data_IF_240368726481
#
_entry.id   IF_240368726481
#
_cell.length_a   1.000
_cell.length_b   1.000
_cell.length_c   1.000
_cell.angle_alpha   90.00
_cell.angle_beta   90.00
_cell.angle_gamma   90.00
#
_symmetry.space_group_name_H-M   'P 1'
#
loop_
_entity.id
_entity.type
_entity.pdbx_description
1 polymer ?
#
# COMPACT_ATOMS: atom_id res chain seq x y z
N UNK A 1 -40.10 -9.94 72.29
CA UNK A 1 -41.27 -9.49 72.91
C UNK A 1 -41.50 -7.92 72.45
N UNK A 2 -42.49 -6.96 72.78
CA UNK A 2 -43.22 -5.94 72.27
C UNK A 2 -43.54 -5.80 70.85
N UNK A 3 -44.76 -5.96 70.80
CA UNK A 3 -45.94 -5.22 70.35
C UNK A 3 -46.12 -4.43 68.98
N UNK A 4 -47.01 -4.80 68.20
CA UNK A 4 -48.20 -4.58 68.81
C UNK A 4 -49.18 -4.62 67.52
N UNK A 5 -49.78 -5.27 67.25
CA UNK A 5 -51.42 -5.42 66.44
C UNK A 5 -51.68 -3.79 66.13
N UNK A 6 -52.41 -3.36 64.37
CA UNK A 6 -53.36 -3.99 64.02
C UNK A 6 -54.27 -2.97 63.42
N UNK A 7 -55.37 -2.54 62.76
CA UNK A 7 -55.51 -3.47 61.27
C UNK A 7 -56.58 -3.09 60.70
N UNK A 8 -56.76 -3.68 59.46
CA UNK A 8 -57.85 -3.35 58.16
C UNK A 8 -58.65 -2.05 57.96
N UNK A 9 -58.57 -1.99 56.90
CA UNK A 9 -59.40 -2.66 55.72
C UNK A 9 -59.12 -1.91 54.15
N UNK A 10 -59.55 -1.83 53.19
CA UNK A 10 -60.10 -3.34 52.78
C UNK A 10 -59.70 -3.23 51.03
N UNK A 11 -60.13 -4.57 50.63
CA UNK A 11 -61.07 -4.85 48.60
C UNK A 11 -59.40 -4.93 47.79
N UNK A 12 -60.02 -6.02 47.51
CA UNK A 12 -59.02 -7.15 46.35
C UNK A 12 -60.22 -6.72 44.83
N UNK A 13 -60.40 -6.67 43.88
CA UNK A 13 -59.34 -7.47 42.94
C UNK A 13 -59.42 -7.22 41.80
N UNK A 14 -57.91 -7.81 40.92
CA UNK A 14 -58.44 -7.81 39.00
C UNK A 14 -58.09 -6.09 38.27
N UNK A 15 -57.66 -6.13 36.84
CA UNK A 15 -57.29 -7.07 36.15
C UNK A 15 -56.68 -6.89 35.05
N UNK A 16 -55.95 -6.95 34.13
CA UNK A 16 -55.51 -6.78 33.02
C UNK A 16 -54.79 -5.96 32.07
N UNK A 17 -53.98 -6.70 31.12
CA UNK A 17 -53.26 -6.08 30.11
C UNK A 17 -52.25 -5.38 29.82
N UNK A 18 -51.19 -6.02 29.76
CA UNK A 18 -50.17 -5.20 29.29
C UNK A 18 -49.94 -4.24 28.07
N UNK A 19 -48.97 -3.55 28.09
CA UNK A 19 -48.46 -2.48 27.64
C UNK A 19 -46.61 -3.04 27.83
N UNK A 20 -46.03 -2.61 26.02
CA UNK A 20 -45.12 -1.44 25.67
C UNK A 20 -43.90 -2.14 26.49
N UNK A 21 -42.86 -2.86 25.61
CA UNK A 21 -41.27 -2.14 25.89
C UNK A 21 -41.28 -1.34 25.09
N UNK A 22 -41.23 0.05 26.11
CA UNK A 22 -40.52 1.12 25.48
C UNK A 22 -39.28 0.88 25.01
N UNK A 23 -38.78 0.87 24.08
CA UNK A 23 -37.49 0.84 23.44
C UNK A 23 -36.81 2.58 23.50
N UNK A 24 -36.61 3.61 24.35
CA UNK A 24 -35.73 4.85 24.14
C UNK A 24 -34.18 4.10 23.69
N UNK A 25 -34.07 4.68 22.66
CA UNK A 25 -32.68 4.62 22.01
C UNK A 25 -31.75 5.63 22.55
N UNK A 26 -30.66 5.58 23.45
CA UNK A 26 -29.18 6.20 24.03
C UNK A 26 -28.33 4.88 23.95
N UNK A 27 -27.60 4.76 23.60
CA UNK A 27 -26.30 4.82 23.35
C UNK A 27 -25.56 3.91 22.23
N UNK A 28 -24.89 5.40 21.36
CA UNK A 28 -24.49 5.08 20.31
C UNK A 28 -23.08 4.94 21.22
N UNK A 29 -22.19 4.17 21.79
CA UNK A 29 -20.97 3.66 21.83
C UNK A 29 -20.34 4.62 20.85
N UNK A 30 -19.68 6.01 21.55
CA UNK A 30 -18.36 6.49 20.96
C UNK A 30 -17.11 5.33 20.56
N UNK A 31 -17.02 4.46 19.49
CA UNK A 31 -15.62 4.26 19.63
C UNK A 31 -14.56 4.85 19.31
N UNK A 32 -13.91 5.45 20.63
CA UNK A 32 -12.58 6.33 20.70
C UNK A 32 -11.75 5.28 19.40
N UNK A 33 -11.75 5.04 18.67
CA UNK A 33 -10.49 4.65 17.58
C UNK A 33 -9.11 5.11 18.26
N UNK A 34 -8.44 3.93 18.78
CA UNK A 34 -7.57 3.91 19.45
C UNK A 34 -6.20 4.51 18.83
N UNK A 35 -5.34 5.56 19.44
CA UNK A 35 -4.09 5.90 19.10
C UNK A 35 -3.22 4.66 18.69
N UNK A 36 -3.45 3.40 19.82
CA UNK A 36 -2.31 1.78 19.37
C UNK A 36 -3.14 1.72 18.04
N UNK A 37 -3.91 1.74 17.82
CA UNK A 37 -4.00 0.63 16.68
C UNK A 37 -3.68 1.09 15.24
N UNK A 38 -2.72 2.34 14.58
CA UNK A 38 -1.88 2.43 14.17
C UNK A 38 -0.63 2.19 14.26
N UNK A 39 -0.32 2.53 15.71
CA UNK A 39 1.03 2.10 16.48
C UNK A 39 1.21 0.56 16.43
N UNK A 40 -0.12 -0.66 16.24
CA UNK A 40 -0.52 -1.80 16.57
C UNK A 40 0.01 -2.39 15.22
N UNK A 41 0.10 -1.67 14.29
CA UNK A 41 0.93 -2.34 13.24
C UNK A 41 2.49 -2.27 13.34
N UNK A 42 2.68 -2.07 14.00
CA UNK A 42 4.43 -2.01 15.01
C UNK A 42 4.57 -2.69 15.62
N UNK A 43 3.78 -3.43 15.85
CA UNK A 43 4.21 -4.89 16.81
C UNK A 43 4.69 -5.59 15.88
N UNK A 44 5.84 -6.55 16.43
CA UNK A 44 6.72 -7.71 15.78
C UNK A 44 6.01 -8.82 15.93
N UNK A 45 5.32 -9.41 15.17
CA UNK A 45 4.91 -10.91 15.59
C UNK A 45 5.98 -11.90 15.80
N UNK A 46 6.60 -11.58 17.12
CA UNK A 46 7.54 -12.84 17.63
C UNK A 46 6.71 -14.01 17.58
N UNK A 47 6.50 -14.87 16.72
CA UNK A 47 6.52 -16.06 16.67
C UNK A 47 6.72 -16.93 15.20
N UNK A 48 7.32 -17.61 15.08
CA UNK A 48 8.52 -18.61 14.13
C UNK A 48 7.77 -18.38 12.97
N UNK A 49 8.01 -18.07 11.83
CA UNK A 49 7.79 -18.28 10.35
C UNK A 49 7.67 -19.39 10.02
N UNK A 50 6.56 -20.46 10.50
CA UNK A 50 6.13 -21.68 9.83
C UNK A 50 5.68 -21.48 8.89
N UNK A 51 6.14 -22.63 7.74
CA UNK A 51 5.20 -22.46 6.35
C UNK A 51 4.01 -22.40 5.52
N UNK A 52 3.25 -21.51 7.06
CA UNK A 52 1.95 -21.11 6.36
C UNK A 52 2.39 -18.70 5.85
N UNK A 53 3.36 -18.48 6.23
CA UNK A 53 4.15 -17.58 5.72
C UNK A 53 4.20 -17.90 4.22
N UNK A 54 4.91 -18.96 4.16
CA UNK A 54 5.58 -19.12 2.77
C UNK A 54 4.13 -19.28 1.86
N UNK A 55 3.24 -20.16 2.30
CA UNK A 55 2.03 -20.75 1.36
C UNK A 55 1.26 -19.60 0.84
N UNK A 56 1.31 -18.56 1.86
CA UNK A 56 0.36 -17.37 1.67
C UNK A 56 1.17 -16.67 0.97
N UNK A 57 2.38 -16.79 0.11
CA UNK A 57 3.17 -15.42 -0.66
C UNK A 57 3.26 -16.63 -2.40
N UNK A 58 2.86 -18.27 -1.85
CA UNK A 58 2.96 -18.80 -3.40
C UNK A 58 1.06 -18.41 -3.73
N UNK A 59 0.58 -17.97 -3.20
CA UNK A 59 -0.59 -17.52 -3.45
C UNK A 59 -0.59 -15.80 -3.77
N UNK A 60 -0.25 -15.52 -4.94
CA UNK A 60 -0.44 -13.75 -5.21
C UNK A 60 -1.26 -13.01 -4.47
N UNK A 61 -1.05 -11.81 -4.09
CA UNK A 61 -1.62 -11.07 -3.37
C UNK A 61 -3.09 -10.58 -4.18
N UNK A 62 -4.10 -11.34 -4.41
CA UNK A 62 -5.04 -11.49 -5.02
C UNK A 62 -6.06 -11.23 -4.21
N UNK A 63 -6.87 -10.18 -4.12
CA UNK A 63 -8.01 -9.91 -3.52
C UNK A 63 -9.13 -10.82 -3.66
N UNK A 64 -10.10 -11.51 -2.34
CA UNK A 64 -10.89 -12.15 -2.62
C UNK A 64 -12.01 -12.12 -3.63
N UNK A 65 -12.68 -10.95 -3.47
CA UNK A 65 -13.41 -10.21 -4.68
C UNK A 65 -12.38 -8.65 -5.29
N UNK A 66 -12.71 -9.30 -6.64
CA UNK A 66 -12.17 -7.84 -7.31
C UNK A 66 -13.09 -7.27 -8.07
N UNK A 67 -13.16 -5.78 -7.28
CA UNK A 67 -14.36 -4.96 -7.81
C UNK A 67 -14.58 -4.50 -9.28
N UNK A 68 -13.30 -4.25 -9.61
CA UNK A 68 -12.89 -3.35 -11.42
C UNK A 68 -11.72 -4.52 -11.79
N UNK A 69 -11.55 -4.59 -13.12
CA UNK A 69 -10.72 -5.01 -14.17
C UNK A 69 -10.43 -6.60 -14.09
N UNK A 70 -9.09 -7.28 -15.08
CA UNK A 70 -9.67 -8.54 -15.56
C UNK A 70 -7.83 -9.28 -14.61
N UNK A 71 -7.98 -10.30 -14.53
CA UNK A 71 -6.63 -10.96 -14.48
C UNK A 71 -5.36 -10.78 -14.94
N UNK A 72 -4.14 -10.84 -15.15
CA UNK A 72 -3.15 -10.66 -15.57
C UNK A 72 -3.49 -12.24 -16.69
N UNK A 73 -2.97 -11.71 -17.65
CA UNK A 73 -2.74 -12.86 -19.31
C UNK A 73 -2.57 -13.91 -19.40
N UNK A 74 -2.91 -15.20 -19.84
CA UNK A 74 -1.96 -16.29 -19.77
C UNK A 74 -0.74 -16.28 -20.35
N UNK A 75 -0.68 -15.59 -21.36
CA UNK A 75 0.81 -15.45 -21.78
C UNK A 75 0.36 -14.05 -22.94
N UNK A 76 1.96 -13.48 -23.19
CA UNK A 76 1.97 -12.53 -24.55
C UNK A 76 3.54 -12.84 -24.82
N UNK A 77 3.58 -12.38 -26.51
CA UNK A 77 4.98 -12.33 -26.68
C UNK A 77 5.39 -10.82 -27.07
N UNK A 78 6.94 -10.86 -26.90
CA UNK A 78 7.58 -9.77 -26.76
C UNK A 78 9.17 -10.02 -27.35
N UNK A 79 9.17 -9.40 -28.17
CA UNK A 79 10.76 -9.60 -28.70
C UNK A 79 11.26 -11.25 -29.44
N UNK A 80 10.32 -10.98 -29.86
CA UNK A 80 10.29 -12.89 -30.61
C UNK A 80 10.62 -14.12 -29.50
N UNK A 81 9.85 -13.81 -28.40
CA UNK A 81 9.81 -14.72 -27.70
C UNK A 81 8.26 -14.75 -26.75
N UNK A 82 8.17 -16.01 -26.25
CA UNK A 82 6.59 -16.37 -25.70
C UNK A 82 6.62 -16.34 -24.26
N UNK A 83 5.77 -15.68 -23.58
CA UNK A 83 6.11 -15.22 -22.03
C UNK A 83 4.85 -15.99 -21.64
N UNK A 84 4.68 -17.13 -20.94
CA UNK A 84 3.46 -17.81 -19.88
C UNK A 84 3.31 -17.10 -18.66
N UNK A 85 2.36 -17.36 -17.75
CA UNK A 85 1.79 -16.63 -16.79
C UNK A 85 2.22 -17.99 -15.85
N UNK A 86 3.04 -17.96 -15.11
CA UNK A 86 4.22 -18.20 -13.89
C UNK A 86 3.28 -18.32 -13.03
N UNK A 87 2.91 -16.94 -12.41
CA UNK A 87 2.36 -16.50 -11.27
C UNK A 87 1.48 -15.55 -11.48
N UNK A 88 0.47 -14.99 -10.93
CA UNK A 88 0.03 -14.00 -10.43
C UNK A 88 0.36 -13.19 -9.18
N UNK A 89 0.44 -11.84 -9.07
CA UNK A 89 1.37 -11.47 -7.86
C UNK A 89 0.70 -10.19 -7.12
N UNK A 90 0.39 -9.56 -8.08
CA UNK A 90 -0.79 -8.61 -7.65
C UNK A 90 -2.23 -8.31 -8.13
N UNK A 91 -3.41 -7.93 -7.42
CA UNK A 91 -4.43 -7.57 -8.92
C UNK A 91 -5.21 -6.64 -7.44
N UNK A 92 -5.61 -5.42 -8.28
CA UNK A 92 -6.15 -4.56 -7.33
C UNK A 92 -6.77 -3.56 -8.89
N UNK A 93 -7.37 -2.29 -8.33
CA UNK A 93 -8.62 -1.77 -9.15
C UNK A 93 -8.01 -1.04 -10.35
N UNK A 94 -6.50 -0.77 -10.57
CA UNK A 94 -6.35 -0.36 -11.16
C UNK A 94 -5.05 -0.73 -12.37
N UNK A 95 -4.61 -2.08 -11.59
CA UNK A 95 -3.86 -3.02 -12.58
C UNK A 95 -3.47 -4.18 -11.79
N UNK A 96 -3.26 -5.27 -12.49
CA UNK A 96 -2.90 -6.35 -12.01
C UNK A 96 -1.18 -6.52 -12.62
N UNK A 97 -0.68 -7.71 -12.09
CA UNK A 97 0.47 -8.09 -12.24
C UNK A 97 0.98 -9.38 -11.85
N UNK A 98 1.68 -9.64 -13.01
CA UNK A 98 2.22 -11.45 -12.94
C UNK A 98 3.61 -11.39 -13.27
N UNK A 99 4.35 -12.95 -12.35
CA UNK A 99 5.20 -13.20 -12.92
C UNK A 99 5.30 -14.14 -14.60
N UNK A 100 5.88 -14.19 -15.43
CA UNK A 100 6.11 -15.04 -16.56
C UNK A 100 7.41 -15.72 -16.63
N UNK A 101 7.47 -16.58 -17.41
CA UNK A 101 8.03 -17.48 -17.87
C UNK A 101 8.25 -17.41 -19.45
N UNK A 102 9.64 -17.56 -20.05
CA UNK A 102 10.01 -17.73 -21.66
C UNK A 102 10.38 -19.38 -21.41
N UNK A 103 10.34 -19.86 -23.21
CA UNK A 103 10.96 -21.31 -22.54
C UNK A 103 12.75 -21.65 -22.56
N UNK A 104 12.84 -20.36 -22.91
CA UNK A 104 14.74 -20.62 -22.48
C UNK A 104 14.80 -20.79 -20.81
N UNK A 105 13.52 -20.28 -19.81
CA UNK A 105 13.33 -20.22 -18.41
C UNK A 105 13.84 -18.45 -17.99
N UNK A 106 13.75 -17.69 -19.06
CA UNK A 106 13.87 -16.57 -18.35
C UNK A 106 12.70 -15.69 -17.96
N UNK A 107 12.77 -15.19 -16.70
CA UNK A 107 11.81 -14.50 -16.13
C UNK A 107 11.33 -13.22 -16.27
N UNK A 108 10.36 -12.50 -16.52
CA UNK A 108 9.71 -11.24 -16.52
C UNK A 108 8.70 -10.73 -15.38
N UNK A 109 8.33 -9.83 -15.28
CA UNK A 109 7.08 -8.77 -14.44
C UNK A 109 6.47 -8.31 -15.57
N UNK A 110 5.00 -8.97 -16.02
CA UNK A 110 4.52 -7.65 -16.54
C UNK A 110 3.39 -7.36 -15.99
N UNK A 111 3.37 -5.67 -15.97
CA UNK A 111 2.26 -4.91 -15.27
C UNK A 111 1.52 -4.24 -16.35
N UNK A 112 0.34 -4.89 -15.96
CA UNK A 112 -0.84 -4.30 -16.37
C UNK A 112 -1.97 -3.26 -16.03
N UNK A 113 -2.98 -2.25 -16.91
CA UNK A 113 -3.68 -1.49 -16.24
C UNK A 113 -4.85 -1.78 -16.68
N UNK A 114 -6.12 -1.61 -15.81
CA UNK A 114 -7.22 -1.59 -16.29
C UNK A 114 -7.65 -0.70 -17.12
N UNK A 115 -8.21 -1.19 -18.52
CA UNK A 115 -9.07 -0.52 -19.41
C UNK A 115 -10.06 -0.19 -19.11
N UNK A 116 -10.80 -1.17 -18.24
CA UNK A 116 -12.52 -1.19 -18.53
C UNK A 116 -13.16 -0.15 -17.93
N UNK A 117 -13.61 0.08 -18.83
CA UNK A 117 -15.43 1.35 -17.55
C UNK A 117 -15.48 1.00 -16.38
N UNK A 118 -15.60 2.50 -15.65
CA UNK A 118 -16.38 1.94 -14.18
C UNK A 118 -17.77 2.68 -14.15
N UNK A 119 -18.26 2.26 -13.50
CA UNK A 119 -19.99 3.11 -13.75
C UNK A 119 -20.21 4.81 -14.91
N UNK A 120 -19.80 3.95 -16.13
CA UNK A 120 -20.01 4.72 -17.28
C UNK A 120 -18.51 5.78 -17.79
N UNK A 121 -17.47 5.85 -16.74
CA UNK A 121 -16.46 6.50 -17.50
C UNK A 121 -16.05 5.34 -18.33
N UNK A 122 -15.19 6.02 -19.25
CA UNK A 122 -14.09 5.46 -20.08
C UNK A 122 -12.81 5.21 -19.59
N UNK A 123 -12.55 4.02 -18.97
CA UNK A 123 -10.95 4.82 -17.81
C UNK A 123 -9.67 4.00 -19.03
N UNK A 124 -9.73 3.57 -20.56
CA UNK A 124 -8.88 3.47 -21.15
C UNK A 124 -7.64 4.69 -21.36
N UNK A 125 -7.95 5.99 -21.52
CA UNK A 125 -7.05 7.02 -21.31
C UNK A 125 -6.08 6.63 -20.46
N UNK A 126 -7.25 6.23 -19.13
CA UNK A 126 -6.21 6.91 -17.45
C UNK A 126 -5.78 5.05 -17.34
N UNK A 127 -5.98 4.05 -17.90
CA UNK A 127 -4.99 3.00 -18.17
C UNK A 127 -3.62 2.90 -18.90
N UNK A 128 -3.97 3.70 -19.53
CA UNK A 128 -2.67 4.41 -20.86
C UNK A 128 -1.61 5.20 -19.97
N UNK A 129 -2.61 6.28 -19.78
CA UNK A 129 -1.91 7.60 -19.05
C UNK A 129 -0.91 6.98 -17.77
N UNK A 130 -1.31 6.22 -17.14
CA UNK A 130 -0.76 5.23 -15.84
C UNK A 130 0.35 4.60 -16.29
N UNK A 131 0.09 3.77 -17.58
CA UNK A 131 1.16 3.06 -18.00
C UNK A 131 3.10 4.03 -18.66
N UNK A 132 2.41 4.67 -18.94
CA UNK A 132 2.70 5.96 -20.08
C UNK A 132 3.87 6.73 -18.64
N UNK A 133 3.28 7.30 -18.00
CA UNK A 133 3.42 7.67 -16.27
C UNK A 133 4.65 6.74 -16.21
N UNK A 134 4.28 5.57 -15.67
CA UNK A 134 5.61 4.66 -15.17
C UNK A 134 6.70 4.08 -16.01
N UNK A 135 6.44 4.04 -17.19
CA UNK A 135 7.30 3.77 -18.08
C UNK A 135 8.10 4.63 -18.36
N UNK A 136 7.49 5.99 -18.33
CA UNK A 136 8.84 7.27 -17.71
C UNK A 136 9.43 7.33 -17.00
N UNK A 137 9.02 6.61 -15.98
CA UNK A 137 9.89 6.78 -14.39
C UNK A 137 10.85 5.59 -14.28
N UNK A 138 10.62 4.40 -14.74
CA UNK A 138 11.70 3.38 -15.25
C UNK A 138 12.42 3.59 -16.07
N UNK A 139 12.71 4.27 -17.71
CA UNK A 139 13.28 5.03 -18.14
C UNK A 139 14.19 5.95 -17.39
N UNK A 140 13.78 6.41 -16.80
CA UNK A 140 14.55 8.24 -16.24
C UNK A 140 15.89 7.25 -14.90
N UNK A 141 15.37 5.71 -14.74
CA UNK A 141 16.34 5.09 -13.44
C UNK A 141 16.81 3.73 -14.13
N UNK A 142 16.88 3.81 -15.53
CA UNK A 142 17.88 2.35 -15.42
C UNK A 142 18.92 2.29 -15.44
N UNK A 143 19.60 3.60 -15.41
CA UNK A 143 21.26 3.92 -15.49
C UNK A 143 21.71 3.66 -13.64
N UNK A 144 20.55 3.65 -12.97
CA UNK A 144 21.02 3.32 -11.03
C UNK A 144 21.44 1.90 -10.90
N UNK A 145 21.18 1.21 -11.45
CA UNK A 145 21.19 -0.43 -11.08
C UNK A 145 20.46 -0.85 -9.85
N UNK A 146 19.48 0.00 -9.20
CA UNK A 146 18.82 -0.44 -8.55
C UNK A 146 16.78 -0.37 -8.88
N UNK A 147 16.63 -0.45 -9.97
CA UNK A 147 15.33 -0.42 -11.25
C UNK A 147 15.40 -1.83 -12.21
N UNK A 148 14.85 -2.34 -12.09
CA UNK A 148 14.39 -3.50 -13.16
C UNK A 148 14.63 -3.09 -14.31
N UNK A 149 15.42 -3.76 -15.11
CA UNK A 149 15.01 -3.20 -16.47
C UNK A 149 14.21 -3.28 -17.28
N UNK A 150 13.66 -1.88 -17.96
CA UNK A 150 12.93 -1.91 -19.01
C UNK A 150 12.75 -3.50 -20.27
N UNK A 151 12.09 -3.95 -19.94
CA UNK A 151 12.18 -5.41 -21.26
C UNK A 151 11.51 -4.46 -22.58
N UNK A 152 10.39 -3.99 -22.02
CA UNK A 152 9.20 -3.48 -23.17
C UNK A 152 8.00 -2.92 -22.97
N UNK A 153 6.93 -2.87 -24.58
CA UNK A 153 5.57 -2.85 -24.03
C UNK A 153 5.18 -4.02 -24.51
N UNK A 154 3.62 -4.05 -23.76
CA UNK A 154 2.62 -5.40 -24.43
C UNK A 154 1.50 -4.23 -24.85
N UNK A 155 1.05 -3.87 -25.90
CA UNK A 155 0.07 -2.88 -25.98
C UNK A 155 0.36 -1.95 -25.66
N UNK A 156 -0.92 -1.11 -25.23
CA UNK A 156 -0.93 0.26 -24.56
C UNK A 156 -0.84 0.67 -23.29
N UNK A 157 -1.14 -0.26 -22.84
CA UNK A 157 -1.80 -0.13 -21.29
C UNK A 157 -0.79 -0.92 -20.02
N UNK A 158 0.34 -1.85 -20.73
CA UNK A 158 0.87 -2.61 -20.16
C UNK A 158 2.68 -2.83 -20.62
N UNK A 159 3.48 -2.76 -19.29
CA UNK A 159 4.79 -2.77 -19.41
C UNK A 159 5.54 -4.19 -18.85
N UNK A 160 6.69 -4.33 -19.39
CA UNK A 160 7.64 -5.59 -19.06
C UNK A 160 8.69 -4.95 -18.34
N UNK A 161 8.92 -5.44 -17.48
CA UNK A 161 10.22 -5.56 -16.33
C UNK A 161 10.86 -6.75 -16.58
N UNK A 162 12.57 -6.88 -16.36
CA UNK A 162 12.91 -8.16 -15.68
C UNK A 162 12.38 -8.28 -14.15
N UNK A 163 12.49 -9.74 -14.01
CA UNK A 163 12.25 -10.49 -12.92
C UNK A 163 13.36 -10.11 -12.15
N UNK A 164 13.83 -10.03 -10.85
CA UNK A 164 14.69 -9.60 -9.80
C UNK A 164 14.39 -11.12 -9.10
N UNK A 165 15.19 -11.46 -8.99
CA UNK A 165 15.27 -12.57 -7.81
C UNK A 165 15.77 -12.14 -6.69
N UNK A 166 15.50 -12.60 -5.73
CA UNK A 166 15.58 -12.48 -4.04
C UNK A 166 14.32 -12.11 -3.23
N UNK A 167 14.05 -11.41 -2.25
CA UNK A 167 12.99 -11.00 -1.68
C UNK A 167 12.73 -9.79 -1.39
N UNK A 168 11.09 -9.24 -1.08
CA UNK A 168 10.62 -7.81 -0.60
C UNK A 168 11.09 -8.31 0.99
N UNK A 169 10.93 -6.68 1.41
CA UNK A 169 11.04 -6.39 2.75
C UNK A 169 10.33 -6.57 3.81
N UNK A 170 9.09 -7.48 2.95
CA UNK A 170 8.03 -7.59 3.63
C UNK A 170 8.31 -8.71 4.31
N UNK A 171 8.75 -9.67 3.47
CA UNK A 171 9.04 -11.26 3.64
C UNK A 171 9.69 -11.76 5.29
N UNK A 172 10.55 -11.17 5.10
CA UNK A 172 11.82 -10.78 6.64
C UNK A 172 11.81 -12.45 6.17
N UNK A 173 12.58 -12.63 5.64
CA UNK A 173 12.97 -14.54 4.80
C UNK A 173 14.20 -14.19 5.54
N UNK A 174 15.19 -13.03 5.24
CA UNK A 174 16.11 -12.58 5.69
C UNK A 174 16.53 -11.52 6.08
N UNK A 175 17.63 -11.16 7.03
CA UNK A 175 17.99 -9.91 7.47
C UNK A 175 18.69 -9.01 6.03
N UNK A 176 18.46 -8.17 5.81
CA UNK A 176 19.11 -7.32 4.33
C UNK A 176 20.66 -7.13 5.24
N UNK A 177 21.54 -7.24 4.37
CA UNK A 177 22.86 -6.89 4.46
C UNK A 177 23.59 -5.64 5.28
N UNK A 178 24.29 -5.23 5.62
CA UNK A 178 24.77 -4.63 6.50
C UNK A 178 24.69 -2.84 6.27
N UNK A 179 25.53 -3.11 4.57
CA UNK A 179 25.04 -1.41 4.48
C UNK A 179 24.02 -1.74 3.21
N UNK A 180 23.16 -2.24 3.26
CA UNK A 180 21.81 -2.47 2.26
C UNK A 180 21.25 -1.20 2.55
N UNK A 181 20.77 -0.69 3.75
CA UNK A 181 20.26 1.00 3.86
C UNK A 181 20.71 2.25 3.74
N UNK A 182 22.36 2.04 3.49
CA UNK A 182 23.23 2.95 2.84
C UNK A 182 22.88 2.86 1.62
N UNK A 183 23.31 1.74 0.74
CA UNK A 183 23.32 1.85 -0.61
C UNK A 183 21.21 2.21 -1.02
N UNK A 184 20.88 1.86 -0.19
CA UNK A 184 19.10 2.13 -0.99
C UNK A 184 19.14 4.00 -0.45
N UNK A 185 19.55 4.65 0.63
CA UNK A 185 19.59 6.12 0.73
C UNK A 185 20.36 6.35 -0.59
N UNK A 186 21.78 6.11 -1.17
CA UNK A 186 22.65 6.71 -2.23
C UNK A 186 21.08 6.56 -3.57
N UNK A 187 20.17 5.45 -3.57
CA UNK A 187 19.52 4.90 -4.47
C UNK A 187 18.50 6.39 -4.42
N UNK A 188 17.74 5.90 -3.64
CA UNK A 188 16.60 7.05 -3.19
C UNK A 188 17.14 8.76 -3.34
N UNK A 189 18.13 9.19 -3.32
CA UNK A 189 19.32 10.44 -3.42
C UNK A 189 19.31 10.37 -4.94
N UNK A 190 19.91 9.36 -5.07
CA UNK A 190 19.57 9.44 -7.26
C UNK A 190 18.41 9.52 -7.68
N UNK A 191 17.59 9.21 -6.93
CA UNK A 191 15.54 9.57 -7.73
C UNK A 191 16.00 11.18 -7.61
N UNK A 192 15.99 11.48 -6.18
CA UNK A 192 15.76 12.83 -5.83
C UNK A 192 16.68 13.77 -6.85
N UNK A 193 17.88 13.45 -6.38
CA UNK A 193 18.59 14.11 -7.90
C UNK A 193 17.99 14.52 -9.17
N UNK A 194 17.63 13.33 -10.17
CA UNK A 194 16.87 13.54 -11.04
C UNK A 194 15.23 14.03 -10.97
N UNK A 195 15.36 14.68 -10.25
CA UNK A 195 13.78 15.31 -10.02
C UNK A 195 12.50 14.94 -9.74
N UNK A 196 12.45 13.25 -9.41
CA UNK A 196 11.73 12.73 -8.54
C UNK A 196 11.83 12.23 -6.78
N UNK A 197 10.42 11.90 -6.83
CA UNK A 197 10.18 11.56 -5.50
C UNK A 197 9.40 9.94 -5.69
N UNK A 198 9.98 8.93 -4.76
CA UNK A 198 9.37 7.58 -4.90
C UNK A 198 7.90 7.93 -4.31
N UNK A 199 7.95 8.25 -3.20
CA UNK A 199 6.24 8.59 -2.61
C UNK A 199 5.55 7.25 -1.92
N UNK A 200 6.07 6.47 -2.43
CA UNK A 200 5.40 4.85 -1.53
C UNK A 200 6.32 3.89 -1.04
N UNK A 201 7.75 4.90 -0.49
CA UNK A 201 8.55 4.38 0.12
C UNK A 201 8.30 3.41 1.77
N UNK A 202 7.06 3.99 2.21
CA UNK A 202 6.54 3.73 3.34
C UNK A 202 5.95 1.85 3.08
N UNK A 203 6.26 1.39 2.01
CA UNK A 203 5.41 0.17 1.43
C UNK A 203 6.86 -0.74 1.44
N UNK A 204 7.42 -1.78 2.44
CA UNK A 204 8.16 -2.44 2.56
C UNK A 204 8.28 -3.76 1.30
N UNK A 205 7.02 -3.85 0.86
CA UNK A 205 7.40 -4.55 0.13
C UNK A 205 7.58 -4.61 -1.89
N UNK A 206 7.67 -3.06 -1.41
CA UNK A 206 8.12 -2.43 -3.00
C UNK A 206 9.60 -2.06 -3.04
N UNK A 207 10.35 -2.54 -1.91
CA UNK A 207 11.69 -2.23 -1.72
C UNK A 207 12.29 -4.14 -1.97
N UNK A 208 13.15 -4.24 -2.45
CA UNK A 208 13.72 -5.51 -2.66
C UNK A 208 14.85 -6.02 -2.41
N UNK A 209 15.59 -6.80 -1.63
CA UNK A 209 16.69 -7.88 -1.47
C UNK A 209 17.11 -8.05 -2.96
N UNK A 210 17.97 -8.06 -3.28
CA UNK A 210 18.40 -8.86 -4.69
C UNK A 210 19.23 -10.01 -4.05
N UNK A 211 19.29 -10.95 -4.89
CA UNK A 211 20.07 -12.21 -4.06
C UNK A 211 21.55 -11.81 -4.83
N UNK A 212 21.87 -10.06 -4.85
CA UNK A 212 23.33 -10.07 -4.88
C UNK A 212 23.10 -8.69 -3.89
N UNK A 213 22.33 -8.86 -3.13
CA UNK A 213 22.49 -8.00 -1.74
C UNK A 213 21.91 -6.45 -1.93
N UNK A 214 21.68 -6.01 -3.58
CA UNK A 214 21.47 -4.67 -3.40
C UNK A 214 20.11 -4.49 -3.36
N UNK A 215 20.06 -2.73 -2.70
CA UNK A 215 18.30 -2.59 -3.05
C UNK A 215 17.40 -2.21 -4.24
N UNK A 216 16.69 -3.04 -4.24
CA UNK A 216 15.74 -2.72 -5.62
C UNK A 216 14.05 -2.06 -5.30
N UNK A 217 13.83 -0.80 -5.82
CA UNK A 217 12.95 -0.45 -6.06
C UNK A 217 11.67 -0.59 -7.37
N UNK A 218 10.95 -1.30 -6.82
CA UNK A 218 9.53 -1.92 -7.85
C UNK A 218 8.63 -0.39 -7.22
N UNK A 219 7.38 -1.04 -8.60
CA UNK A 219 5.93 -0.20 -8.03
C UNK A 219 6.27 1.04 -8.64
N UNK A 220 6.65 1.95 -9.62
CA UNK A 220 6.96 3.30 -9.57
C UNK A 220 5.04 4.23 -10.06
N UNK A 221 4.03 3.63 -9.73
CA UNK A 221 2.89 4.06 -10.09
C UNK A 221 2.35 5.40 -9.71
N UNK A 222 3.00 5.23 -8.10
CA UNK A 222 2.63 6.67 -7.64
C UNK A 222 3.22 7.73 -7.37
N UNK A 223 4.73 7.15 -7.54
CA UNK A 223 6.39 8.20 -7.82
C UNK A 223 5.67 9.43 -9.02
N UNK A 224 6.71 10.90 -8.35
CA UNK A 224 5.97 11.95 -9.05
C UNK A 224 7.55 12.60 -9.40
N UNK A 225 7.46 12.59 -11.18
CA UNK A 225 8.64 13.29 -11.39
C UNK A 225 7.65 14.69 -11.95
N UNK A 226 7.66 15.64 -11.77
CA UNK A 226 6.78 16.70 -12.41
C UNK A 226 7.85 17.12 -13.70
N UNK A 227 7.19 17.71 -14.74
CA UNK A 227 7.36 18.20 -15.94
C UNK A 227 7.97 20.19 -15.58
N UNK A 228 9.00 20.93 -16.01
CA UNK A 228 9.39 21.99 -15.73
C UNK A 228 7.94 22.74 -16.13
N UNK A 229 7.65 23.71 -15.37
CA UNK A 229 6.58 24.52 -15.40
C UNK A 229 6.45 26.25 -15.03
N UNK A 230 6.46 26.83 -16.06
CA UNK A 230 6.69 28.13 -15.89
C UNK A 230 6.63 28.82 -14.01
N UNK A 231 7.05 30.01 -13.89
CA UNK A 231 6.30 30.83 -12.79
C UNK A 231 4.67 31.17 -12.98
N UNK A 232 3.87 31.06 -11.62
CA UNK A 232 4.17 30.44 -10.48
C UNK A 232 3.93 28.77 -10.21
N UNK A 233 3.75 28.08 -10.70
CA UNK A 233 3.29 27.07 -10.85
C UNK A 233 4.45 25.77 -11.22
N UNK A 234 5.94 25.94 -11.47
CA UNK A 234 7.00 25.96 -11.07
C UNK A 234 7.53 25.58 -9.81
N UNK A 235 7.33 26.38 -9.24
CA UNK A 235 7.80 26.91 -8.14
C UNK A 235 7.02 26.24 -6.95
N UNK A 236 5.58 26.19 -6.61
CA UNK A 236 4.74 25.17 -6.24
C UNK A 236 5.34 23.90 -6.12
N UNK A 237 5.05 23.39 -7.75
CA UNK A 237 5.64 22.04 -8.04
C UNK A 237 6.76 21.45 -7.39
N UNK A 238 7.76 22.51 -7.66
CA UNK A 238 9.52 22.27 -6.72
C UNK A 238 9.18 22.37 -5.35
N UNK A 239 8.15 23.22 -4.75
CA UNK A 239 8.26 22.61 -3.21
C UNK A 239 7.83 21.36 -2.73
N UNK A 240 6.85 21.58 -3.19
CA UNK A 240 5.89 19.76 -3.31
C UNK A 240 6.87 18.74 -3.63
N UNK A 241 7.79 18.26 -4.56
CA UNK A 241 8.72 17.49 -4.82
C UNK A 241 9.42 17.70 -3.47
N UNK A 242 10.23 19.05 -3.42
CA UNK A 242 10.81 18.55 -2.24
C UNK A 242 10.11 18.05 -0.84
N UNK A 243 9.08 18.42 -0.62
CA UNK A 243 8.48 18.22 0.63
C UNK A 243 8.31 16.37 1.07
N UNK A 244 8.09 15.57 -0.77
CA UNK A 244 7.66 14.63 -0.87
C UNK A 244 9.08 13.72 -0.89
N UNK A 245 9.69 14.43 -1.13
CA UNK A 245 11.50 13.40 -1.33
C UNK A 245 11.99 13.90 0.44
N UNK A 246 11.44 14.63 1.00
CA UNK A 246 12.01 14.82 2.81
C UNK A 246 10.88 13.45 3.28
N UNK A 247 9.51 13.27 2.84
CA UNK A 247 8.61 12.17 3.07
C UNK A 247 9.65 10.43 2.99
N UNK A 248 9.93 10.81 1.86
CA UNK A 248 11.17 9.31 1.06
C UNK A 248 11.98 9.08 2.02
N UNK A 249 13.39 10.06 2.35
CA UNK A 249 14.55 10.26 3.45
C UNK A 249 13.76 9.46 4.65
N UNK A 250 12.45 10.23 4.90
CA UNK A 250 11.78 9.28 6.43
C UNK A 250 11.76 8.34 6.95
N UNK A 251 10.78 7.99 5.38
CA UNK A 251 10.54 6.63 5.23
C UNK A 251 11.71 5.75 4.89
N UNK A 252 12.93 5.60 4.65
CA UNK A 252 14.13 5.36 4.37
C UNK A 252 14.48 4.93 5.53
N UNK A 253 14.23 5.90 6.41
CA UNK A 253 15.04 5.63 8.28
C UNK A 253 13.83 5.05 8.76
N UNK A 254 12.87 5.10 8.75
CA UNK A 254 11.63 4.23 9.41
C UNK A 254 12.06 2.69 9.08
N UNK A 255 12.23 2.49 7.53
CA UNK A 255 12.71 1.28 7.44
C UNK A 255 13.62 0.63 7.88
N UNK A 256 14.90 1.32 7.84
CA UNK A 256 16.05 1.12 8.60
C UNK A 256 15.93 0.56 9.85
N UNK A 257 15.22 1.40 11.04
CA UNK A 257 14.87 1.01 12.32
C UNK A 257 14.27 -0.16 11.83
N UNK A 258 13.36 -0.54 11.13
CA UNK A 258 12.30 -2.18 11.47
C UNK A 258 13.24 -3.16 11.48
N UNK A 259 13.74 -2.98 10.35
CA UNK A 259 14.65 -4.21 9.80
C UNK A 259 16.11 -4.46 10.13
N UNK A 260 16.63 -3.10 10.35
CA UNK A 260 18.01 -3.02 10.72
C UNK A 260 18.41 -2.36 12.09
N UNK A 261 17.42 -2.06 12.72
CA UNK A 261 17.88 -0.74 13.47
C UNK A 261 18.85 -1.40 14.68
N UNK A 262 19.88 -2.35 14.71
CA UNK A 262 21.02 -2.29 15.50
C UNK A 262 21.88 -1.49 14.83
N UNK A 263 21.96 -1.20 13.33
CA UNK A 263 22.74 -0.80 12.59
C UNK A 263 22.73 0.68 12.95
N UNK A 264 21.73 1.38 13.14
CA UNK A 264 21.28 2.79 13.94
C UNK A 264 21.81 3.28 15.01
N UNK A 265 22.64 4.51 14.81
CA UNK A 265 23.16 5.47 15.80
C UNK A 265 21.59 6.01 16.85
N UNK A 266 21.53 6.35 18.20
CA UNK A 266 21.02 7.21 18.35
C UNK A 266 20.31 8.24 18.12
N UNK A 267 21.01 8.93 17.10
CA UNK A 267 20.75 10.03 16.64
C UNK A 267 19.95 9.96 15.31
N UNK A 268 20.03 8.93 15.02
CA UNK A 268 19.56 8.50 13.18
C UNK A 268 18.02 7.81 13.76
N UNK A 269 18.20 7.16 15.06
CA UNK A 269 17.11 6.48 15.61
C UNK A 269 16.00 8.04 16.38
N UNK A 270 16.38 8.43 16.64
CA UNK A 270 15.77 9.55 17.02
C UNK A 270 15.16 10.21 15.86
N UNK A 271 15.95 10.27 14.95
CA UNK A 271 15.43 11.01 13.76
C UNK A 271 14.16 10.64 13.44
N UNK A 272 14.61 9.07 13.32
CA UNK A 272 13.22 8.28 12.37
C UNK A 272 12.08 8.09 13.29
N UNK A 273 11.84 8.44 14.55
CA UNK A 273 10.83 8.34 15.27
C UNK A 273 9.73 9.82 15.19
N UNK A 274 10.55 11.02 14.25
CA UNK A 274 10.25 12.20 14.45
C UNK A 274 9.58 12.76 12.51
N UNK A 275 8.15 12.47 12.27
CA UNK A 275 7.46 12.25 11.21
C UNK A 275 7.55 13.84 10.77
N UNK A 276 7.84 14.11 9.67
CA UNK A 276 7.57 15.64 8.98
C UNK A 276 6.24 15.65 9.41
N UNK A 277 6.01 17.11 9.73
CA UNK A 277 4.91 17.97 10.26
C UNK A 277 3.78 17.66 8.82
N UNK A 278 4.35 17.53 7.68
CA UNK A 278 2.74 17.66 6.67
C UNK A 278 2.86 15.99 6.21
N UNK A 279 3.57 15.00 7.55
CA UNK A 279 3.29 13.42 7.27
C UNK A 279 1.76 13.45 8.11
N UNK A 280 1.50 14.87 8.74
CA UNK A 280 0.33 14.96 9.82
C UNK A 280 -0.88 14.89 9.00
N UNK A 281 -0.23 16.46 8.11
CA UNK A 281 -1.65 16.80 7.45
C UNK A 281 -2.81 15.86 7.18
N UNK A 282 -2.40 14.53 6.42
CA UNK A 282 -3.48 13.65 6.08
C UNK A 282 -4.68 13.20 7.22
N UNK A 283 -3.77 13.73 8.49
CA UNK A 283 -4.64 13.22 9.92
C UNK A 283 -6.27 13.96 9.90
N UNK A 284 -5.96 15.51 9.16
CA UNK A 284 -6.94 16.44 9.37
C UNK A 284 -7.70 16.36 8.05
N UNK A 285 -7.15 15.63 6.74
CA UNK A 285 -8.30 15.80 5.48
C UNK A 285 -8.55 15.01 5.39
N UNK A 286 -7.38 13.30 5.69
CA UNK A 286 -8.01 11.69 5.54
C UNK A 286 -9.14 11.57 6.03
N UNK A 287 -9.59 11.84 7.23
CA UNK A 287 -10.53 11.65 8.07
C UNK A 287 -12.19 11.80 7.63
N UNK A 288 -12.06 13.30 6.84
CA UNK A 288 -13.44 13.49 5.87
C UNK A 288 -13.77 12.82 4.53
N UNK A 289 -12.84 12.11 4.01
CA UNK A 289 -12.64 11.37 2.79
C UNK A 289 -12.80 9.93 3.14
N UNK A 290 -12.35 9.65 3.94
CA UNK A 290 -12.87 7.98 4.78
C UNK A 290 -14.15 8.01 5.05
N UNK A 291 -14.83 9.11 5.81
CA UNK A 291 -16.35 9.18 6.08
C UNK A 291 -17.52 9.18 4.64
N UNK A 292 -16.44 10.28 3.93
CA UNK A 292 -17.13 10.11 2.55
C UNK A 292 -17.33 8.65 2.16
N UNK A 293 -16.37 8.37 1.81
CA UNK A 293 -15.94 6.61 1.19
C UNK A 293 -16.91 5.71 1.91
N UNK A 294 -16.73 5.77 3.06
CA UNK A 294 -18.20 4.83 3.57
C UNK A 294 -19.69 5.31 3.90
N UNK A 295 -19.95 6.48 3.59
CA UNK A 295 -21.21 7.21 3.16
C UNK A 295 -21.46 6.43 1.32
N UNK A 296 -20.67 7.00 0.44
CA UNK A 296 -20.65 6.15 -0.77
C UNK A 296 -21.42 4.92 -0.60
N UNK A 297 -20.44 4.06 -0.33
CA UNK A 297 -20.56 2.37 -0.56
C UNK A 297 -21.49 2.00 0.27
N UNK A 298 -21.75 2.85 1.49
CA UNK A 298 -23.19 1.99 2.51
C UNK A 298 -24.38 2.77 1.28
N UNK A 299 -24.26 4.03 0.91
CA UNK A 299 -25.23 4.30 -0.26
C UNK A 299 -25.67 3.74 -2.10
N UNK A 300 -24.22 2.78 -1.79
CA UNK A 300 -24.43 1.97 -3.17
C UNK A 300 -24.63 0.51 -2.75
N UNK A 301 -24.97 0.52 -1.07
CA UNK A 301 -25.02 -0.94 -1.03
C UNK A 301 -24.55 -1.91 -0.99
N UNK A 302 -23.23 -1.76 -1.05
CA UNK A 302 -22.00 -2.63 -1.07
C UNK A 302 -21.61 -3.06 0.17
N UNK A 303 -21.85 -3.97 1.17
CA UNK A 303 -21.14 -4.30 1.83
C UNK A 303 -19.86 -5.73 1.47
#
# INVERSE_FOLDING_TARGET
>A
MASSSGSRAARRPGSGAGRGIHRSPTAVGRTVLDPAAWLAYDAPRTGGATDRAMARKEQGRVPKRILRGKMPRGSFDLGGRTYRLEKTLKQDFFAATGRYVSDDGRRVCLKHYHEEPFFGCPLQWAGRLMADREVRHYRLLQDTGGVPRLVGRVGKSAFVHEWVEGHDLLDRAAPPPDDFFDRLEGLVESLHARGMAYVDMNKPDNVLVADDGRPVLIDFQISWAPRPSPWPLGAVKRRLLAMLQEADRFHVGKLKRLYRGDLMTPEQRAASKRPPWFLRIHRVFGAPLRDLRRRVLEWVGAR
#
